data_IF_747506152146
#
_entry.id   IF_747506152146
#
_cell.length_a   1.000
_cell.length_b   1.000
_cell.length_c   1.000
_cell.angle_alpha   90.00
_cell.angle_beta   90.00
_cell.angle_gamma   90.00
#
_symmetry.space_group_name_H-M   'P 1'
#
loop_
_entity.id
_entity.type
_entity.pdbx_description
1 polymer ?
#
# COMPACT_ATOMS: atom_id res chain seq x y z
N UNK A 1 -5.57 21.20 13.39
CA UNK A 1 -5.76 20.75 12.09
C UNK A 1 -5.15 19.34 11.95
N UNK A 2 -5.63 17.94 11.79
CA UNK A 2 -5.65 16.75 11.51
C UNK A 2 -4.71 17.00 10.37
N UNK A 3 -3.76 16.27 9.74
CA UNK A 3 -2.87 15.80 9.09
C UNK A 3 -2.91 14.86 8.39
N UNK A 4 -3.78 14.38 7.09
CA UNK A 4 -4.05 13.68 6.59
C UNK A 4 -3.34 12.96 5.46
N UNK A 5 -2.28 12.04 5.42
CA UNK A 5 -1.86 11.30 4.48
C UNK A 5 -2.33 10.54 3.13
N UNK A 6 -2.86 10.56 2.24
CA UNK A 6 -3.16 10.06 0.98
C UNK A 6 -2.09 9.08 0.16
N UNK A 7 -2.00 7.92 0.16
CA UNK A 7 -1.32 6.85 -0.46
C UNK A 7 -2.00 6.34 -1.22
N UNK A 8 -1.65 6.52 -2.86
CA UNK A 8 -2.21 5.54 -3.61
C UNK A 8 -1.66 4.52 -4.09
N UNK A 9 -1.29 2.62 -4.06
CA UNK A 9 -0.50 2.15 -4.09
C UNK A 9 -1.69 1.18 -5.49
N UNK A 10 -0.52 1.05 -6.45
CA UNK A 10 -1.11 0.38 -7.32
C UNK A 10 -0.34 -1.15 -7.35
N UNK A 11 -0.86 -2.19 -7.30
CA UNK A 11 -0.28 -3.71 -7.33
C UNK A 11 -0.50 -4.48 -8.42
N UNK A 12 0.32 -4.76 -9.11
CA UNK A 12 0.44 -5.06 -9.92
C UNK A 12 0.89 -6.79 -9.78
N UNK A 13 0.41 -7.74 -9.41
CA UNK A 13 0.72 -8.86 -8.61
C UNK A 13 0.88 -9.87 -9.38
N UNK A 14 2.20 -10.64 -9.16
CA UNK A 14 2.07 -12.10 -9.88
C UNK A 14 2.05 -13.09 -8.56
N UNK A 15 1.29 -14.07 -8.24
CA UNK A 15 1.03 -15.28 -7.52
C UNK A 15 -0.07 -15.03 -6.14
N UNK A 16 -1.17 -15.37 -6.70
CA UNK A 16 -1.86 -15.93 -5.04
C UNK A 16 -2.12 -17.64 -5.14
N UNK A 17 -1.40 -17.84 -4.18
CA UNK A 17 -1.64 -19.13 -3.51
C UNK A 17 -2.85 -20.02 -2.55
N UNK A 18 -3.69 -20.26 -2.86
CA UNK A 18 -4.71 -20.52 -2.58
C UNK A 18 -4.28 -21.79 -1.13
N UNK A 19 -4.13 -21.98 -1.13
CA UNK A 19 -4.11 -23.68 0.13
C UNK A 19 -5.34 -24.02 0.60
N UNK A 20 -5.90 -25.32 -0.17
CA UNK A 20 -6.95 -26.10 -0.35
C UNK A 20 -7.84 -25.76 -0.54
N UNK A 21 -8.92 -25.82 -1.28
CA UNK A 21 -9.88 -27.35 -1.62
C UNK A 21 -11.39 -27.06 -2.43
N UNK A 22 -11.76 -27.65 -2.87
CA UNK A 22 -12.77 -28.07 -3.26
C UNK A 22 -14.15 -26.55 -3.41
N UNK A 23 -14.45 -26.53 -4.54
CA UNK A 23 -16.16 -25.18 -4.50
C UNK A 23 -17.35 -26.09 -4.12
N UNK A 24 -17.22 -26.97 -3.46
CA UNK A 24 -18.43 -27.70 -2.63
C UNK A 24 -18.34 -27.94 -0.88
N UNK A 25 -17.29 -27.57 -0.60
CA UNK A 25 -16.82 -27.59 1.09
C UNK A 25 -17.81 -26.56 1.46
N UNK A 26 -18.29 -26.54 2.44
CA UNK A 26 -18.86 -25.39 3.86
C UNK A 26 -17.49 -25.14 4.77
N UNK A 27 -16.41 -25.58 4.31
CA UNK A 27 -15.50 -25.37 4.80
C UNK A 27 -14.46 -23.87 4.69
N UNK A 28 -14.22 -22.98 5.87
CA UNK A 28 -13.30 -21.68 5.43
C UNK A 28 -12.31 -21.96 5.00
N UNK A 29 -11.96 -21.45 3.64
CA UNK A 29 -10.65 -22.25 2.87
C UNK A 29 -9.86 -20.74 3.51
N UNK A 30 -8.76 -21.41 4.06
CA UNK A 30 -7.43 -20.28 4.17
C UNK A 30 -6.89 -19.89 2.73
N UNK A 31 -6.80 -18.60 2.38
CA UNK A 31 -6.01 -17.61 1.80
C UNK A 31 -4.62 -17.47 1.76
N UNK A 32 -3.64 -17.07 0.86
CA UNK A 32 -2.59 -16.78 0.89
C UNK A 32 -2.74 -15.75 -0.25
N UNK A 33 -2.11 -14.31 -0.04
CA UNK A 33 -1.87 -13.76 -1.37
C UNK A 33 -0.27 -12.78 -1.13
N UNK A 34 0.36 -12.68 -2.55
CA UNK A 34 1.80 -12.08 -2.10
C UNK A 34 1.51 -11.07 -3.55
N UNK A 35 1.63 -9.61 -3.16
CA UNK A 35 1.95 -8.60 -4.29
C UNK A 35 3.12 -7.93 -4.14
N UNK A 36 2.77 -7.45 -5.43
CA UNK A 36 3.88 -6.07 -5.43
C UNK A 36 3.75 -5.18 -6.30
N UNK A 37 4.46 -4.20 -6.15
CA UNK A 37 4.17 -2.99 -7.66
C UNK A 37 4.73 -1.74 -7.03
N UNK A 38 3.58 -0.79 -7.67
CA UNK A 38 4.24 0.82 -7.58
C UNK A 38 3.67 1.63 -6.54
N UNK A 39 3.64 2.24 -5.73
CA UNK A 39 3.49 3.36 -5.07
C UNK A 39 3.04 5.02 -5.51
N UNK A 40 2.30 5.23 -5.63
CA UNK A 40 2.34 7.06 -5.67
C UNK A 40 1.69 7.93 -4.49
N UNK A 41 2.74 8.71 -4.27
CA UNK A 41 2.28 9.82 -3.29
C UNK A 41 1.33 10.72 -3.72
N UNK A 42 -0.10 10.53 -3.05
CA UNK A 42 -1.03 11.57 -3.45
C UNK A 42 -1.40 13.01 -2.68
N UNK A 43 -1.49 12.92 -1.20
CA UNK A 43 -1.79 13.70 -0.38
C UNK A 43 -0.39 13.31 0.79
N UNK A 44 -0.26 14.34 1.68
CA UNK A 44 -0.75 15.79 1.06
C UNK A 44 0.44 16.44 0.44
N UNK A 45 0.04 17.77 -0.38
CA UNK A 45 0.83 18.14 -1.52
C UNK A 45 2.62 18.47 -1.35
N UNK A 46 2.62 18.76 -0.09
CA UNK A 46 4.21 18.63 0.79
C UNK A 46 4.65 17.29 -0.07
N UNK A 47 3.58 16.19 0.42
CA UNK A 47 4.18 14.84 0.23
C UNK A 47 4.54 14.33 -1.07
N UNK A 48 3.80 15.08 -1.96
CA UNK A 48 3.84 14.70 -3.61
C UNK A 48 4.80 15.65 -4.24
N UNK A 49 5.29 16.69 -3.56
CA UNK A 49 6.05 17.16 -4.40
C UNK A 49 7.42 17.04 -3.89
N UNK A 50 7.79 16.32 -2.71
CA UNK A 50 9.45 16.24 -2.58
C UNK A 50 9.82 14.53 -3.04
N UNK A 51 8.57 13.51 -2.83
CA UNK A 51 8.61 12.27 -3.25
C UNK A 51 8.28 11.91 -4.28
N UNK A 52 8.73 11.08 -4.98
CA UNK A 52 8.18 10.29 -6.12
C UNK A 52 7.58 9.13 -6.40
N UNK A 53 7.05 8.18 -7.46
CA UNK A 53 6.79 6.84 -7.15
C UNK A 53 7.80 6.15 -6.75
N UNK A 54 7.35 5.03 -6.02
CA UNK A 54 8.45 4.13 -5.27
C UNK A 54 7.66 3.14 -5.93
N UNK A 55 8.24 1.80 -4.84
CA UNK A 55 7.49 0.14 -5.04
C UNK A 55 6.78 -0.12 -3.72
N UNK A 56 6.03 -1.30 -3.89
CA UNK A 56 5.29 -1.46 -2.82
C UNK A 56 4.74 -2.97 -2.74
N UNK A 57 5.01 -3.64 -1.45
CA UNK A 57 5.17 -5.43 -1.55
C UNK A 57 3.98 -5.53 -0.60
N UNK A 58 2.82 -6.28 -0.53
CA UNK A 58 1.88 -6.97 0.43
C UNK A 58 1.85 -8.66 0.67
N UNK A 59 1.65 -8.47 1.94
CA UNK A 59 1.46 -10.02 1.65
C UNK A 59 -0.32 -10.30 2.49
N UNK A 60 -1.06 -10.88 2.56
CA UNK A 60 -2.62 -11.03 2.34
C UNK A 60 -2.73 -12.67 3.11
N UNK A 61 -2.78 -12.81 4.35
CA UNK A 61 -3.35 -14.24 4.71
C UNK A 61 -5.06 -13.84 5.34
N UNK A 62 -5.85 -14.78 4.98
CA UNK A 62 -7.14 -14.62 5.17
C UNK A 62 -7.97 -15.82 5.30
N UNK A 63 -9.35 -15.80 5.08
CA UNK A 63 -10.37 -16.88 4.95
C UNK A 63 -11.49 -16.41 4.14
N UNK A 64 -11.67 -17.70 3.08
CA UNK A 64 -12.70 -17.54 2.51
C UNK A 64 -13.98 -17.78 2.58
N UNK A 65 -15.38 -17.34 2.29
CA UNK A 65 -16.43 -17.49 3.06
C UNK A 65 -17.13 -18.14 1.63
N UNK A 66 -18.28 -19.13 1.74
CA UNK A 66 -18.50 -19.64 0.55
C UNK A 66 -19.63 -18.71 -0.53
N UNK A 67 -19.51 -18.68 -1.54
CA UNK A 67 -20.32 -17.90 -2.60
C UNK A 67 -21.52 -17.93 -2.18
N UNK A 68 -22.06 -16.40 -1.96
CA UNK A 68 -23.49 -16.36 -1.88
C UNK A 68 -24.28 -15.99 -3.86
N UNK A 69 -25.34 -15.40 -3.57
CA UNK A 69 -25.63 -15.25 -4.83
C UNK A 69 -25.17 -14.05 -5.67
N UNK A 70 -23.81 -13.20 -5.33
CA UNK A 70 -23.39 -12.19 -6.36
C UNK A 70 -21.98 -12.96 -6.71
N UNK A 71 -21.18 -13.72 -5.34
CA UNK A 71 -20.21 -14.22 -5.39
C UNK A 71 -19.47 -14.45 -4.19
N UNK A 72 -18.30 -14.51 -3.84
CA UNK A 72 -17.85 -15.19 -3.19
C UNK A 72 -17.01 -13.96 -1.99
N UNK A 73 -16.83 -14.26 -0.96
CA UNK A 73 -15.98 -12.70 -0.07
C UNK A 73 -15.07 -13.69 0.62
N UNK A 74 -13.99 -12.91 1.13
CA UNK A 74 -12.97 -12.70 1.81
C UNK A 74 -12.37 -12.01 3.16
N UNK A 75 -12.11 -12.38 4.02
CA UNK A 75 -11.42 -11.60 4.94
C UNK A 75 -9.91 -12.09 5.32
N UNK A 76 -8.72 -10.76 5.15
CA UNK A 76 -7.72 -11.24 5.17
C UNK A 76 -6.89 -10.08 6.34
N UNK A 77 -5.76 -10.55 7.27
CA UNK A 77 -5.27 -9.77 7.43
C UNK A 77 -3.85 -8.91 6.36
N UNK A 78 -4.08 -8.31 6.36
CA UNK A 78 -2.96 -7.39 5.10
C UNK A 78 -1.75 -6.82 5.61
N UNK A 79 -0.43 -7.13 5.60
CA UNK A 79 0.60 -6.18 5.50
C UNK A 79 1.48 -5.94 4.33
N UNK A 80 1.64 -4.78 4.80
CA UNK A 80 1.58 -3.52 3.47
C UNK A 80 3.47 -2.95 3.67
N UNK A 81 4.17 -2.84 2.42
CA UNK A 81 5.14 -2.32 2.74
C UNK A 81 5.19 -1.17 1.67
N UNK A 82 5.51 0.13 1.69
CA UNK A 82 5.80 0.66 0.31
C UNK A 82 7.14 1.90 0.64
N UNK A 83 8.02 1.58 0.03
CA UNK A 83 9.15 2.90 -0.35
C UNK A 83 9.20 3.57 -1.20
N UNK A 84 9.58 4.90 -1.18
CA UNK A 84 9.22 6.08 -1.67
C UNK A 84 10.36 6.45 -2.57
N UNK A 85 10.61 6.64 -3.21
CA UNK A 85 12.19 7.97 -3.61
C UNK A 85 11.85 8.92 -3.44
N UNK A 86 13.02 9.70 -3.01
CA UNK A 86 13.11 11.36 -2.98
C UNK A 86 13.56 11.93 -4.64
N UNK A 87 12.99 13.02 -4.35
CA UNK A 87 13.50 13.84 -5.48
C UNK A 87 14.35 15.22 -5.07
N UNK A 88 15.34 14.64 -5.46
CA UNK A 88 16.07 15.88 -4.91
C UNK A 88 16.62 16.86 -5.81
N UNK A 89 16.04 17.15 -7.50
CA UNK A 89 16.22 17.80 -8.07
C UNK A 89 14.60 19.01 -7.80
N UNK A 90 13.50 18.47 -7.66
CA UNK A 90 12.66 19.19 -6.81
C UNK A 90 12.94 19.35 -5.50
N UNK A 91 13.56 19.04 -4.78
CA UNK A 91 13.88 19.60 -3.53
C UNK A 91 14.95 20.89 -3.66
N UNK A 92 16.32 20.43 -4.50
CA UNK A 92 17.35 21.50 -4.30
C UNK A 92 16.55 23.11 -5.14
N UNK A 93 15.40 22.62 -6.29
CA UNK A 93 14.97 24.15 -6.99
C UNK A 93 13.98 24.58 -5.65
N UNK A 94 13.46 24.09 -5.04
CA UNK A 94 12.54 24.97 -4.10
C UNK A 94 13.20 25.53 -2.97
N UNK A 95 13.85 24.71 -2.78
CA UNK A 95 15.62 25.43 -1.45
C UNK A 95 16.33 26.20 -2.17
N UNK A 96 16.31 26.67 -3.21
CA UNK A 96 17.10 28.02 -4.19
C UNK A 96 18.48 27.08 -3.96
N UNK A 97 18.82 26.04 -4.47
CA UNK A 97 19.93 24.90 -4.06
C UNK A 97 20.50 24.75 -5.51
N UNK A 98 20.19 24.77 -6.52
CA UNK A 98 20.83 24.32 -8.00
C UNK A 98 22.17 25.01 -8.04
N UNK A 99 22.62 25.92 -7.80
CA UNK A 99 23.64 26.74 -8.25
C UNK A 99 24.95 27.01 -7.19
N UNK A 100 24.19 25.86 -5.82
CA UNK A 100 25.41 26.17 -4.91
C UNK A 100 25.83 24.82 -4.86
N UNK A 101 27.44 24.43 -4.35
CA UNK A 101 27.93 23.23 -4.38
C UNK A 101 27.54 22.32 -3.17
N UNK A 102 26.72 22.17 -3.05
CA UNK A 102 25.74 20.87 -1.81
C UNK A 102 25.52 19.48 -2.48
N UNK A 103 26.14 18.95 -1.49
CA UNK A 103 25.48 17.52 -1.09
C UNK A 103 24.41 17.34 -0.82
N UNK A 104 23.09 16.88 -1.29
CA UNK A 104 22.30 16.07 -0.38
C UNK A 104 22.00 14.72 -0.36
N UNK A 105 22.39 14.02 0.74
CA UNK A 105 22.11 13.23 1.66
C UNK A 105 20.95 12.91 1.86
N UNK A 106 20.09 11.48 1.72
CA UNK A 106 18.58 11.27 1.87
C UNK A 106 18.21 9.60 2.56
N UNK A 107 17.40 9.81 3.27
CA UNK A 107 16.82 8.27 3.14
C UNK A 107 15.81 8.29 2.70
N UNK A 108 15.26 7.10 2.26
CA UNK A 108 14.33 6.82 1.83
C UNK A 108 12.75 6.98 2.75
N UNK A 109 11.48 7.31 2.21
CA UNK A 109 10.19 7.35 2.88
C UNK A 109 9.74 5.80 3.12
N UNK A 110 9.54 5.22 4.09
CA UNK A 110 8.81 3.85 4.29
C UNK A 110 7.43 3.91 4.45
N UNK A 111 6.74 3.04 4.18
CA UNK A 111 5.19 3.11 4.93
C UNK A 111 5.36 1.27 5.24
N UNK A 112 4.77 1.21 6.38
CA UNK A 112 4.51 -0.18 6.81
C UNK A 112 2.52 -0.24 7.55
N UNK A 113 2.34 -1.15 7.27
CA UNK A 113 0.80 -1.21 7.26
C UNK A 113 0.01 -2.44 7.73
N UNK A 114 -0.54 -2.90 8.45
CA UNK A 114 -1.00 -3.20 9.30
C UNK A 114 -2.76 -3.61 8.99
N UNK A 115 -3.49 -4.07 8.24
CA UNK A 115 -5.20 -3.88 7.80
C UNK A 115 -5.65 -4.91 8.07
N UNK A 116 -7.11 -5.11 8.48
CA UNK A 116 -8.14 -6.15 8.27
C UNK A 116 -9.00 -5.83 7.28
N UNK A 117 -8.80 -6.49 6.09
CA UNK A 117 -9.38 -6.43 4.59
C UNK A 117 -10.11 -7.26 3.93
N UNK A 118 -10.96 -6.53 4.29
CA UNK A 118 -12.67 -7.25 3.21
C UNK A 118 -12.36 -6.80 1.82
N UNK A 119 -12.75 -8.38 1.05
CA UNK A 119 -12.64 -9.07 -0.27
C UNK A 119 -13.58 -8.88 -0.68
N UNK A 120 -14.74 -8.47 -1.41
CA UNK A 120 -16.05 -9.14 -2.01
C UNK A 120 -15.74 -9.44 -3.69
N UNK A 121 -15.88 -10.55 -4.04
CA UNK A 121 -15.85 -11.21 -5.62
C UNK A 121 -16.86 -10.77 -6.06
N UNK A 122 -16.75 -10.55 -7.80
CA UNK A 122 -18.27 -10.67 -8.51
C UNK A 122 -17.76 -12.15 -9.42
N UNK A 123 -17.50 -13.13 -9.01
CA UNK A 123 -17.97 -14.45 -9.16
C UNK A 123 -18.45 -15.94 -8.40
N UNK A 124 -19.30 -16.49 -9.20
CA UNK A 124 -19.77 -17.30 -8.20
C UNK A 124 -18.60 -18.81 -8.18
N UNK A 125 -17.90 -18.49 -9.37
CA UNK A 125 -16.99 -19.80 -8.64
C UNK A 125 -15.75 -18.90 -8.69
N UNK A 126 -14.35 -19.95 -7.93
CA UNK A 126 -13.17 -19.49 -7.97
C UNK A 126 -12.18 -19.45 -8.89
N UNK A 127 -12.60 -20.41 -9.90
CA UNK A 127 -11.90 -20.63 -10.86
C UNK A 127 -12.23 -20.01 -12.42
N UNK A 128 -13.03 -18.83 -12.69
CA UNK A 128 -13.31 -18.15 -13.36
C UNK A 128 -12.62 -16.37 -13.06
N UNK A 129 -12.61 -15.91 -14.36
CA UNK A 129 -12.21 -14.37 -14.02
C UNK A 129 -13.48 -13.73 -12.71
N UNK A 130 -13.02 -13.27 -12.15
CA UNK A 130 -13.78 -12.64 -10.93
C UNK A 130 -13.41 -10.97 -10.54
N UNK A 131 -13.91 -9.96 -11.25
CA UNK A 131 -13.79 -8.92 -10.15
C UNK A 131 -14.12 -8.46 -8.97
N UNK A 132 -13.51 -7.51 -8.34
CA UNK A 132 -13.80 -7.90 -7.03
C UNK A 132 -13.34 -6.20 -6.39
N UNK A 133 -14.05 -5.95 -5.14
CA UNK A 133 -13.73 -4.67 -4.32
C UNK A 133 -12.70 -5.03 -3.53
N UNK A 134 -12.40 -4.06 -2.52
CA UNK A 134 -11.39 -4.16 -1.33
C UNK A 134 -11.55 -3.09 -0.46
N UNK A 135 -12.43 -3.31 0.96
CA UNK A 135 -12.47 -2.32 1.74
C UNK A 135 -11.66 -2.80 2.90
N UNK A 136 -10.44 -1.75 4.10
CA UNK A 136 -9.50 -2.56 4.75
C UNK A 136 -9.49 -1.22 5.80
N UNK A 137 -9.14 -1.78 7.13
CA UNK A 137 -9.14 -0.73 8.06
C UNK A 137 -7.90 -1.54 8.73
N UNK A 138 -7.36 -0.47 9.90
CA UNK A 138 -5.81 -0.54 10.80
C UNK A 138 -4.78 0.18 10.64
N UNK A 139 -3.85 -0.05 11.02
CA UNK A 139 -2.47 0.92 11.53
C UNK A 139 -1.69 1.17 10.40
N UNK A 140 -0.92 1.98 9.86
CA UNK A 140 0.04 2.36 9.37
C UNK A 140 1.08 3.12 10.25
N UNK A 141 1.98 2.61 9.80
CA UNK A 141 3.63 3.62 10.23
C UNK A 141 3.97 4.31 8.97
N UNK A 142 4.20 5.21 8.68
CA UNK A 142 5.11 6.37 7.78
C UNK A 142 6.54 6.82 8.60
N UNK A 143 7.22 6.28 7.94
CA UNK A 143 8.81 6.73 8.53
C UNK A 143 9.37 7.40 7.26
N UNK A 144 9.99 8.60 7.50
CA UNK A 144 10.72 9.42 7.04
C UNK A 144 11.85 9.74 7.30
N UNK A 145 12.91 9.40 7.21
CA UNK A 145 14.41 9.44 7.32
C UNK A 145 15.01 10.75 7.33
N UNK A 146 16.44 11.45 7.63
CA UNK A 146 16.47 12.77 8.10
C UNK A 146 17.09 13.32 6.13
N UNK A 147 16.89 14.30 6.14
CA UNK A 147 17.57 14.87 4.72
C UNK A 147 18.57 15.84 5.46
N UNK A 148 19.91 15.18 4.49
CA UNK A 148 21.28 16.22 5.06
C UNK A 148 21.45 17.18 4.13
N UNK A 149 21.86 18.24 3.98
CA UNK A 149 22.57 19.41 3.23
C UNK A 149 23.81 19.53 3.35
N UNK A 150 25.04 19.49 3.01
CA UNK A 150 26.31 19.85 3.44
C UNK A 150 26.92 20.62 1.93
N UNK A 151 28.29 21.10 2.48
CA UNK A 151 28.28 22.63 1.40
C UNK A 151 28.66 23.68 2.08
N UNK A 152 28.23 24.40 0.69
CA UNK A 152 27.98 25.72 1.01
C UNK A 152 27.15 26.48 2.66
N UNK A 153 26.56 25.35 2.24
CA UNK A 153 25.58 25.59 3.45
C UNK A 153 25.05 24.52 4.17
N UNK A 154 25.02 24.12 5.52
CA UNK A 154 24.65 23.05 6.03
C UNK A 154 23.62 22.63 6.70
N UNK A 155 22.45 22.06 6.67
CA UNK A 155 21.75 21.85 7.79
C UNK A 155 21.14 20.62 7.51
N UNK A 156 20.45 20.30 8.38
CA UNK A 156 19.31 18.37 8.67
C UNK A 156 18.28 19.00 9.05
N UNK A 157 17.37 18.68 7.90
CA UNK A 157 16.15 18.17 8.32
C UNK A 157 15.44 16.54 8.59
N UNK A 158 15.52 17.12 10.13
CA UNK A 158 14.81 15.43 11.02
C UNK A 158 13.93 15.18 10.23
N UNK A 159 14.13 13.62 10.31
CA UNK A 159 13.44 12.78 9.84
C UNK A 159 12.08 11.99 11.04
N UNK A 160 11.06 12.07 10.19
CA UNK A 160 9.63 12.08 11.54
C UNK A 160 9.07 10.52 11.03
N UNK A 161 9.00 9.36 12.07
CA UNK A 161 8.25 8.76 12.11
C UNK A 161 6.98 8.63 13.03
N UNK A 162 5.65 8.76 12.41
CA UNK A 162 4.22 8.12 12.98
C UNK A 162 3.54 7.01 12.66
N UNK A 163 2.61 6.62 13.67
CA UNK A 163 1.73 6.01 13.56
C UNK A 163 0.81 6.57 13.34
N UNK A 164 -0.25 5.97 12.37
CA UNK A 164 -1.83 6.72 11.91
C UNK A 164 -2.67 5.60 11.77
N UNK A 165 -3.83 5.76 12.24
CA UNK A 165 -5.10 4.67 11.66
C UNK A 165 -5.33 5.23 10.07
N UNK A 166 -5.23 3.84 9.87
CA UNK A 166 -5.75 3.55 8.09
C UNK A 166 -6.99 3.00 8.18
N UNK A 167 -7.77 3.89 6.44
CA UNK A 167 -8.80 3.24 5.53
C UNK A 167 -8.19 2.52 4.34
N UNK A 168 -8.54 1.73 3.75
CA UNK A 168 -8.08 1.57 2.68
C UNK A 168 -9.18 1.26 1.41
N UNK A 169 -9.33 1.32 0.62
CA UNK A 169 -10.71 1.58 -0.69
C UNK A 169 -9.48 0.77 -2.05
N UNK A 170 -9.88 -0.52 -2.62
CA UNK A 170 -9.38 -0.55 -4.02
C UNK A 170 -10.43 -1.84 -4.67
N UNK A 171 -10.16 -1.56 -5.95
CA UNK A 171 -10.71 -2.07 -6.78
C UNK A 171 -9.86 -2.94 -7.40
N UNK A 172 -10.21 -4.11 -8.35
CA UNK A 172 -8.97 -5.10 -9.25
C UNK A 172 -9.89 -6.33 -9.34
N UNK A 173 -9.18 -7.21 -10.22
CA UNK A 173 -9.40 -8.80 -10.96
C UNK A 173 -8.66 -9.33 -10.65
N UNK A 174 -9.19 -10.70 -10.69
CA UNK A 174 -8.51 -11.75 -10.47
C UNK A 174 -8.89 -12.71 -11.56
N UNK A 175 -7.80 -13.42 -12.18
CA UNK A 175 -7.13 -14.18 -13.12
C UNK A 175 -7.21 -15.80 -12.68
N UNK A 176 -8.01 -16.52 -12.62
CA UNK A 176 -7.61 -18.06 -11.85
C UNK A 176 -6.75 -18.62 -13.06
N UNK A 177 -5.81 -19.67 -12.74
CA UNK A 177 -5.29 -20.44 -13.84
C UNK A 177 -6.00 -21.93 -12.96
N UNK A 178 -6.13 -22.08 -11.96
CA UNK A 178 -6.16 -23.56 -11.23
C UNK A 178 -7.21 -22.90 -9.82
N UNK A 179 -7.90 -23.44 -9.43
CA UNK A 179 -8.73 -23.58 -8.19
C UNK A 179 -7.67 -23.09 -7.03
N UNK A 180 -6.81 -23.58 -7.16
CA UNK A 180 -5.75 -23.52 -5.96
C UNK A 180 -4.83 -21.91 -6.55
N UNK A 181 -4.71 -21.13 -7.57
CA UNK A 181 -3.84 -20.10 -7.83
C UNK A 181 -4.34 -19.65 -9.02
N UNK A 182 -4.06 -17.87 -9.17
CA UNK A 182 -4.24 -17.01 -10.51
C UNK A 182 -3.21 -15.97 -10.19
N UNK A 183 -3.85 -15.14 -10.87
CA UNK A 183 -2.87 -13.86 -11.04
C UNK A 183 -3.60 -12.86 -11.00
N UNK A 184 -3.41 -11.68 -9.95
CA UNK A 184 -4.61 -10.62 -9.29
C UNK A 184 -3.95 -9.02 -9.96
N UNK A 185 -4.88 -8.20 -10.41
CA UNK A 185 -4.28 -6.95 -10.78
C UNK A 185 -5.55 -6.23 -9.88
N UNK A 186 -4.68 -5.10 -8.92
CA UNK A 186 -5.40 -4.08 -7.91
C UNK A 186 -4.85 -2.83 -7.81
N UNK A 187 -5.63 -1.80 -7.98
CA UNK A 187 -5.73 -0.77 -7.24
C UNK A 187 -6.20 -0.40 -6.22
N UNK A 188 -5.06 0.18 -5.23
CA UNK A 188 -5.61 0.26 -3.47
C UNK A 188 -5.51 1.59 -3.27
N UNK A 189 -5.88 2.44 -2.45
CA UNK A 189 -5.88 3.81 -1.56
C UNK A 189 -5.59 3.49 -0.50
N UNK A 190 -4.53 3.79 0.30
CA UNK A 190 -4.48 3.43 1.55
C UNK A 190 -4.52 5.15 2.46
N UNK A 191 -5.47 5.50 2.94
CA UNK A 191 -5.90 6.96 3.32
C UNK A 191 -4.89 6.62 5.05
N UNK A 192 -3.87 7.03 5.83
CA UNK A 192 -3.37 7.37 7.19
C UNK A 192 -3.90 8.72 7.63
N UNK A 193 -4.79 8.50 8.45
CA UNK A 193 -5.12 9.68 9.81
C UNK A 193 -4.64 9.92 10.52
N UNK A 194 -3.63 10.89 10.14
CA UNK A 194 -2.30 10.94 11.75
C UNK A 194 -3.22 12.56 12.36
N UNK A 195 -3.62 11.98 13.71
CA UNK A 195 -3.90 12.70 15.00
C UNK A 195 -2.94 13.65 15.28
N UNK A 196 -3.03 14.78 15.42
CA UNK A 196 -2.25 16.06 16.27
C UNK A 196 -2.38 15.83 17.62
N UNK A 197 -3.42 15.23 18.38
CA UNK A 197 -3.53 15.50 19.72
C UNK A 197 -2.87 14.42 20.27
N UNK A 198 -2.75 13.16 19.96
CA UNK A 198 -2.46 12.13 20.47
C UNK A 198 -0.75 12.18 20.70
N UNK A 199 -0.32 13.34 21.41
CA UNK A 199 1.35 13.45 21.92
C UNK A 199 1.29 13.40 23.46
#
# INVERSE_FOLDING_TARGET
MKRCVLIILFHACVLSRVIAQDDTSKVKTPELSLAAGLSYPYLPQEFRDYWKKGWNTEISYGYSFSPGTVGYSSLFVVVEYARFAFDVTAFRTRQDLLQKNVSVTRNPVRMIGALLTYKGAFSLTKTSFAPYFLIGIGVTNLSAGSIDVTGDTSFTVSGQSRSAFAWSAGLGAAFPFTESSGFIVQGKSVLGVIDSTRQ
#
